data_IF_914227350538
#
_entry.id   IF_914227350538
#
_cell.length_a   1.000
_cell.length_b   1.000
_cell.length_c   1.000
_cell.angle_alpha   90.00
_cell.angle_beta   90.00
_cell.angle_gamma   90.00
#
_symmetry.space_group_name_H-M   'P 1'
#
loop_
_entity.id
_entity.type
_entity.pdbx_description
1 polymer ?
#
# COMPACT_ATOMS: atom_id res chain seq x y z
N UNK A 1 -5.78 -24.38 9.13
CA UNK A 1 -5.35 -22.60 8.40
C UNK A 1 -6.40 -22.49 7.75
N UNK A 2 -6.95 -21.41 8.06
CA UNK A 2 -7.87 -20.63 7.11
C UNK A 2 -6.82 -19.84 5.84
N UNK A 3 -6.82 -19.97 4.42
CA UNK A 3 -5.97 -19.51 3.42
C UNK A 3 -6.17 -18.02 3.32
N UNK A 4 -8.04 -17.49 3.64
CA UNK A 4 -7.84 -15.91 3.67
C UNK A 4 -7.02 -15.45 5.14
N UNK A 5 -7.15 -16.03 6.08
CA UNK A 5 -6.18 -15.45 6.78
C UNK A 5 -4.75 -15.36 6.81
N UNK A 6 -4.53 -16.77 6.14
CA UNK A 6 -2.67 -16.50 5.75
C UNK A 6 -2.46 -15.29 4.97
N UNK A 7 -3.15 -15.23 4.11
CA UNK A 7 -3.23 -14.27 3.27
C UNK A 7 -3.18 -12.62 3.71
N UNK A 8 -4.22 -12.53 4.74
CA UNK A 8 -4.29 -11.27 5.09
C UNK A 8 -3.39 -10.86 6.14
N UNK A 9 -2.91 -12.03 6.93
CA UNK A 9 -1.38 -12.13 7.44
C UNK A 9 -0.24 -11.55 6.50
N UNK A 10 0.06 -12.18 5.77
CA UNK A 10 1.38 -11.39 4.34
C UNK A 10 1.10 -10.06 3.70
N UNK A 11 -0.55 -10.05 3.76
CA UNK A 11 -0.32 -8.20 3.40
C UNK A 11 -0.51 -7.35 4.51
N UNK A 12 -0.40 -7.81 5.46
CA UNK A 12 -0.42 -6.95 6.44
C UNK A 12 1.02 -6.07 6.81
N UNK A 13 0.79 -4.75 6.59
CA UNK A 13 2.21 -3.97 6.47
C UNK A 13 2.41 -3.25 4.76
N UNK A 14 2.23 -4.42 3.99
CA UNK A 14 1.78 -3.78 2.48
C UNK A 14 1.17 -3.10 2.19
N UNK A 15 -0.74 -3.00 3.30
CA UNK A 15 -1.61 -2.36 2.63
C UNK A 15 -1.27 -0.74 2.81
N UNK A 16 -0.06 -0.69 3.75
CA UNK A 16 0.49 1.15 3.83
C UNK A 16 1.19 1.59 2.73
N UNK A 17 1.66 0.73 2.68
CA UNK A 17 2.32 0.85 0.84
C UNK A 17 1.50 0.78 -0.12
N UNK A 18 0.80 0.04 -0.47
CA UNK A 18 -0.58 0.16 -1.19
C UNK A 18 -1.24 1.62 -1.53
N UNK A 19 -1.43 1.94 -0.27
CA UNK A 19 -2.28 3.76 -0.26
C UNK A 19 -1.37 4.16 -0.74
N UNK A 20 0.17 4.23 -0.03
CA UNK A 20 0.47 5.42 -0.82
C UNK A 20 1.11 5.82 -2.11
N UNK A 21 1.42 4.15 -2.52
CA UNK A 21 1.25 3.98 -3.92
C UNK A 21 0.02 4.54 -4.57
N UNK A 22 -1.05 4.76 -4.35
CA UNK A 22 -2.35 5.25 -4.97
C UNK A 22 -2.25 6.24 -5.01
N UNK A 23 -2.01 7.14 -4.20
CA UNK A 23 -2.14 8.41 -3.82
C UNK A 23 -0.94 9.00 -4.44
N UNK A 24 0.02 8.42 -5.23
CA UNK A 24 1.11 8.73 -5.57
C UNK A 24 0.95 9.28 -7.23
N UNK A 25 0.08 8.79 -7.66
CA UNK A 25 -0.70 8.42 -8.79
C UNK A 25 -1.82 9.73 -8.84
N UNK A 26 -2.24 9.72 -7.64
CA UNK A 26 -3.55 11.05 -7.79
C UNK A 26 -4.28 10.84 -6.64
N UNK A 27 -4.56 12.35 -6.04
CA UNK A 27 -5.16 12.11 -4.85
C UNK A 27 -6.52 12.19 -5.16
N UNK A 28 -7.09 11.22 -3.76
CA UNK A 28 -8.46 10.90 -3.98
C UNK A 28 -8.86 10.97 -2.14
N UNK A 29 -10.20 10.36 -1.94
CA UNK A 29 -10.85 10.10 -1.17
C UNK A 29 -11.46 8.09 -0.70
N UNK A 30 -11.27 7.89 0.55
CA UNK A 30 -11.58 6.89 1.15
C UNK A 30 -12.02 5.80 0.19
N UNK A 31 -13.36 5.84 -0.10
CA UNK A 31 -14.42 4.97 -1.37
C UNK A 31 -13.65 4.79 -2.53
N UNK A 32 -12.76 5.64 -3.21
CA UNK A 32 -12.23 5.62 -4.33
C UNK A 32 -10.71 4.46 -4.59
N UNK A 33 -10.09 4.76 -2.85
CA UNK A 33 -9.00 3.91 -2.72
C UNK A 33 -9.50 2.49 -2.43
N UNK A 34 -10.30 2.13 -1.70
CA UNK A 34 -11.18 0.72 -1.73
C UNK A 34 -11.61 -0.08 -3.07
N UNK A 35 -11.97 1.42 -3.70
CA UNK A 35 -12.41 0.42 -5.08
C UNK A 35 -10.75 0.18 -6.00
N UNK A 36 -10.32 1.00 -5.99
CA UNK A 36 -9.00 0.67 -6.56
C UNK A 36 -7.75 -0.46 -5.70
N UNK A 37 -8.19 -0.81 -4.39
CA UNK A 37 -7.59 -1.98 -4.14
C UNK A 37 -8.60 -2.96 -4.41
N UNK A 38 -9.74 -2.87 -4.70
CA UNK A 38 -10.73 -4.11 -4.95
C UNK A 38 -10.28 -4.56 -6.35
N UNK A 39 -10.13 -3.47 -7.51
CA UNK A 39 -9.74 -3.80 -8.62
C UNK A 39 -8.49 -4.36 -9.19
N UNK A 40 -7.86 -4.29 -8.10
CA UNK A 40 -6.12 -4.98 -7.82
C UNK A 40 -6.63 -6.00 -6.89
N UNK A 41 -7.35 -6.38 -6.94
CA UNK A 41 -8.27 -7.92 -6.44
C UNK A 41 -7.38 -8.23 -4.79
N UNK A 42 -7.21 -6.97 -3.96
CA UNK A 42 -7.40 -6.44 -2.50
C UNK A 42 -8.70 -5.92 -1.73
N UNK A 43 -9.24 -6.92 -1.40
CA UNK A 43 -10.71 -6.37 -0.53
C UNK A 43 -10.23 -5.43 0.71
N UNK A 44 -10.59 -4.52 0.81
CA UNK A 44 -10.09 -3.84 2.35
C UNK A 44 -11.77 -3.20 2.61
N UNK A 45 -11.78 -3.47 3.39
CA UNK A 45 -13.23 -2.67 4.34
C UNK A 45 -12.88 -1.20 4.91
N UNK A 46 -13.34 -0.28 5.05
CA UNK A 46 -13.30 0.93 5.81
C UNK A 46 -12.71 0.88 7.22
N UNK A 47 -13.65 -0.02 7.80
CA UNK A 47 -12.88 -0.33 9.35
C UNK A 47 -11.48 -0.68 9.54
N UNK A 48 -10.77 -1.26 8.33
CA UNK A 48 -9.90 -1.04 7.92
C UNK A 48 -8.66 -0.13 7.70
N UNK A 49 -9.37 0.80 6.44
CA UNK A 49 -8.69 1.80 5.61
C UNK A 49 -8.17 3.04 6.51
N UNK A 50 -9.54 3.43 6.89
CA UNK A 50 -9.84 4.74 7.94
C UNK A 50 -8.04 4.64 9.08
N UNK A 51 -8.53 4.00 9.88
CA UNK A 51 -7.29 3.64 10.85
C UNK A 51 -5.56 3.97 9.96
N UNK A 52 -5.52 3.29 9.02
CA UNK A 52 -3.95 3.37 8.40
C UNK A 52 -4.40 4.92 7.80
N UNK A 53 -5.24 5.40 7.19
CA UNK A 53 -5.12 6.89 6.75
C UNK A 53 -4.59 7.80 8.37
N UNK A 54 -5.43 7.23 8.80
CA UNK A 54 -4.66 8.31 10.39
C UNK A 54 -3.80 8.73 10.69
N UNK A 55 -3.18 7.20 10.94
CA UNK A 55 -1.77 7.13 10.94
C UNK A 55 -0.79 7.17 10.43
N UNK A 56 -0.94 7.21 9.00
CA UNK A 56 -0.31 8.16 7.77
C UNK A 56 -0.42 9.75 8.00
N UNK A 57 -1.23 10.11 7.65
CA UNK A 57 -1.81 11.60 8.12
C UNK A 57 -0.64 12.19 9.75
N UNK A 58 -1.08 11.67 10.70
CA UNK A 58 -0.64 11.96 11.88
C UNK A 58 1.10 11.82 11.69
N UNK A 59 1.14 10.71 10.97
CA UNK A 59 3.00 10.76 10.68
C UNK A 59 3.35 11.29 9.85
N UNK A 60 2.70 12.31 9.00
CA UNK A 60 3.14 13.33 8.07
C UNK A 60 3.09 12.84 6.67
N UNK A 61 2.84 11.82 6.70
CA UNK A 61 3.29 11.44 5.35
C UNK A 61 1.83 11.49 3.93
N UNK A 62 0.84 12.32 4.75
CA UNK A 62 -0.83 12.41 3.90
C UNK A 62 -1.02 13.52 4.52
N UNK A 63 -1.72 14.49 3.87
CA UNK A 63 -2.66 15.79 4.25
C UNK A 63 -3.89 15.17 3.97
N UNK A 64 -4.66 16.20 4.12
CA UNK A 64 -6.30 16.05 3.25
C UNK A 64 -6.67 17.54 3.12
N UNK A 65 -7.70 17.67 2.28
CA UNK A 65 -8.78 18.61 2.19
C UNK A 65 -10.30 18.42 2.52
N UNK A 66 -11.19 19.26 2.99
CA UNK A 66 -12.27 18.86 2.74
C UNK A 66 -12.93 19.19 1.59
N UNK A 67 -13.83 18.33 0.98
CA UNK A 67 -14.04 18.59 -0.67
C UNK A 67 -15.85 18.53 -0.09
N UNK A 68 -16.14 18.94 -0.88
CA UNK A 68 -18.06 19.35 -0.83
C UNK A 68 -18.28 18.42 -1.97
N UNK A 69 -19.42 17.11 -1.14
CA UNK A 69 -19.87 16.09 -2.39
C UNK A 69 -21.20 16.96 -2.43
N UNK A 70 -21.65 17.07 -4.16
CA UNK A 70 -22.99 17.06 -4.26
C UNK A 70 -24.04 16.57 -3.93
N UNK A 71 -23.98 14.70 -3.03
CA UNK A 71 -24.72 14.26 -2.81
C UNK A 71 -24.66 13.76 -1.61
N UNK A 72 -24.13 14.78 -0.90
CA UNK A 72 -23.72 13.81 0.84
C UNK A 72 -22.99 14.91 1.60
N UNK A 73 -22.92 14.43 2.84
CA UNK A 73 -21.96 15.02 3.46
C UNK A 73 -20.39 15.65 2.77
N UNK A 74 -19.53 16.34 3.56
CA UNK A 74 -18.29 16.66 2.72
C UNK A 74 -17.33 15.59 3.04
N UNK A 75 -16.11 15.46 2.19
CA UNK A 75 -15.36 13.86 2.48
C UNK A 75 -14.00 14.48 2.13
N UNK A 76 -12.84 14.02 3.11
CA UNK A 76 -11.70 14.04 3.25
C UNK A 76 -11.07 13.96 1.90
N UNK A 77 -10.44 14.71 1.00
CA UNK A 77 -9.75 14.04 -0.11
C UNK A 77 -7.99 14.08 0.18
N UNK A 78 -7.44 13.14 0.54
CA UNK A 78 -6.41 13.09 0.89
C UNK A 78 -5.20 12.93 -0.47
N UNK A 79 -4.07 13.77 0.19
CA UNK A 79 -2.90 13.75 -0.69
C UNK A 79 -1.56 13.38 0.20
N UNK A 80 -0.33 13.01 -0.97
CA UNK A 80 1.02 13.18 -0.22
C UNK A 80 1.52 14.25 -0.29
N UNK A 81 1.60 14.13 1.31
CA UNK A 81 3.17 15.10 1.32
C UNK A 81 4.28 14.76 0.69
N UNK A 82 5.11 16.12 0.81
CA UNK A 82 6.63 15.80 0.45
C UNK A 82 7.37 14.31 1.03
N UNK A 83 7.14 14.27 2.20
CA UNK A 83 7.34 13.26 3.19
C UNK A 83 6.78 11.91 2.88
N UNK A 84 5.59 11.60 2.49
CA UNK A 84 5.27 10.93 2.16
C UNK A 84 5.75 9.82 0.78
N UNK A 85 5.88 11.40 0.19
CA UNK A 85 6.57 10.67 -1.57
C UNK A 85 8.16 10.07 -1.43
N UNK A 86 8.74 10.68 0.08
CA UNK A 86 10.32 10.65 0.40
C UNK A 86 10.07 8.85 0.66
N UNK A 87 8.93 8.40 1.47
CA UNK A 87 8.80 7.53 2.28
C UNK A 87 8.62 6.20 1.23
N UNK A 88 7.45 6.90 0.33
CA UNK A 88 7.04 5.54 -1.03
C UNK A 88 8.36 5.08 -1.37
N UNK A 89 9.37 6.03 -2.11
CA UNK A 89 10.88 5.56 -2.86
C UNK A 89 11.60 4.79 -1.69
N UNK A 90 11.44 4.77 -0.84
CA UNK A 90 12.29 3.94 -0.16
C UNK A 90 11.07 2.40 0.03
N UNK A 91 10.49 2.49 0.51
CA UNK A 91 9.36 1.49 0.54
C UNK A 91 9.29 0.60 -0.73
N UNK A 92 9.50 1.41 -2.24
CA UNK A 92 9.51 0.89 -3.35
C UNK A 92 10.82 -0.11 -3.28
N UNK A 93 12.17 0.70 -3.43
CA UNK A 93 13.20 0.09 -2.64
C UNK A 93 13.37 -1.37 -1.89
N UNK A 94 12.56 -0.89 -0.59
CA UNK A 94 12.50 -2.29 0.20
C UNK A 94 11.85 -3.35 -0.40
N UNK A 95 10.45 -3.03 -0.98
CA UNK A 95 9.99 -3.86 -1.83
C UNK A 95 10.66 -4.81 -3.18
N UNK A 96 11.16 -4.13 -3.79
CA UNK A 96 12.18 -4.81 -4.65
C UNK A 96 13.30 -5.74 -4.28
N UNK A 97 13.69 -5.18 -3.02
CA UNK A 97 15.03 -6.29 -2.10
C UNK A 97 14.12 -7.47 -1.59
N UNK A 98 12.82 -7.43 -1.11
CA UNK A 98 12.44 -7.88 -0.29
C UNK A 98 12.05 -9.05 -1.39
N UNK A 99 11.32 -8.98 -2.42
CA UNK A 99 10.86 -10.19 -3.55
C UNK A 99 12.04 -10.77 -4.21
N UNK A 100 13.20 -9.58 -3.77
CA UNK A 100 14.43 -10.66 -4.76
C UNK A 100 14.79 -11.42 -3.53
N UNK A 101 14.49 -11.15 -2.13
CA UNK A 101 14.95 -11.86 -1.11
C UNK A 101 14.25 -13.12 -1.43
N UNK A 102 13.28 -13.17 -1.41
CA UNK A 102 11.93 -14.23 -1.26
C UNK A 102 12.20 -15.30 -2.16
N UNK A 103 12.51 -14.70 -3.12
CA UNK A 103 12.80 -15.59 -4.17
C UNK A 103 13.96 -16.32 -4.45
N UNK A 104 14.96 -15.95 -3.78
CA UNK A 104 16.11 -16.36 -3.49
C UNK A 104 15.68 -17.57 -2.86
N UNK A 105 14.95 -17.21 -1.57
CA UNK A 105 14.51 -18.26 -0.45
C UNK A 105 14.54 -19.13 -0.95
N UNK A 106 13.08 -19.25 -1.76
CA UNK A 106 12.27 -20.29 -2.22
C UNK A 106 12.83 -21.09 -3.18
N UNK A 107 13.54 -20.58 -3.79
CA UNK A 107 14.36 -21.22 -4.89
C UNK A 107 15.63 -21.91 -4.33
N UNK A 108 16.75 -21.40 -3.22
CA UNK A 108 17.66 -21.63 -2.53
C UNK A 108 18.92 -21.18 -3.81
N UNK A 109 20.23 -22.02 -2.65
CA UNK A 109 21.35 -21.05 -3.51
C UNK A 109 21.62 -21.86 -4.87
N UNK A 110 21.15 -22.90 -5.27
CA UNK A 110 21.59 -23.88 -6.03
C UNK A 110 20.66 -22.70 -7.49
N UNK A 111 19.71 -22.42 -7.74
CA UNK A 111 19.02 -21.33 -8.75
C UNK A 111 20.06 -20.07 -8.91
N UNK A 112 20.97 -19.60 -7.70
CA UNK A 112 21.45 -18.39 -8.03
C UNK A 112 22.96 -18.81 -8.54
N UNK A 113 23.24 -19.76 -7.91
CA UNK A 113 24.89 -20.46 -8.82
C UNK A 113 24.33 -20.92 -10.20
N UNK A 114 23.26 -21.46 -10.71
CA UNK A 114 22.92 -21.95 -11.37
C UNK A 114 23.40 -20.42 -12.77
N UNK A 115 22.17 -19.26 -11.93
CA UNK A 115 22.13 -18.18 -13.20
C UNK A 115 23.38 -17.53 -13.03
N UNK A 116 24.51 -17.46 -12.43
CA UNK A 116 25.60 -16.81 -12.17
C UNK A 116 26.93 -17.75 -13.07
N UNK A 117 26.25 -19.22 -13.49
CA UNK A 117 27.23 -19.97 -14.25
C UNK A 117 26.74 -19.27 -15.82
N UNK A 118 26.01 -19.23 -15.90
CA UNK A 118 25.63 -18.45 -17.09
C UNK A 118 25.33 -17.19 -17.46
#
# INVERSE_FOLDING_TARGET
MNEDNVKAQMRKGILEYCILAILSREDSYAPKIITELKQAQMIVVEGTLYPILTRQKNAGLLTYLWEESPQGPPRKYYMLTEKGRDCLRTLDEAWDELVEQIRTIRHGEQQTLNNTRQ
#
